data_IF_090670146218
#
_entry.id   IF_090670146218
#
_cell.length_a   1.000
_cell.length_b   1.000
_cell.length_c   1.000
_cell.angle_alpha   90.00
_cell.angle_beta   90.00
_cell.angle_gamma   90.00
#
_symmetry.space_group_name_H-M   'P 1'
#
loop_
_entity.id
_entity.type
_entity.pdbx_description
1 polymer ?
2 polymer ?
3 non-polymer ?
4 non-polymer ?
5 non-polymer ?
6 water ?
#
# COMPACT_ATOMS: atom_id res chain seq x y z
N UNK A 1 -8.74 10.60 9.14
CA UNK A 1 -8.90 9.42 8.21
C UNK A 1 -10.20 8.72 8.63
N UNK A 2 -10.58 7.65 7.93
CA UNK A 2 -11.89 7.06 8.18
C UNK A 2 -11.71 5.57 8.11
N UNK A 3 -12.75 4.85 7.71
CA UNK A 3 -12.72 3.43 7.80
C UNK A 3 -12.45 2.74 6.44
N UNK A 4 -12.07 3.49 5.42
CA UNK A 4 -11.77 2.81 4.17
C UNK A 4 -10.46 2.02 4.30
N UNK A 5 -10.35 0.97 3.51
CA UNK A 5 -9.19 0.02 3.56
C UNK A 5 -8.08 0.58 2.66
N UNK A 6 -6.89 0.69 3.19
CA UNK A 6 -5.76 1.18 2.38
C UNK A 6 -4.76 0.01 2.40
N UNK A 7 -4.19 -0.38 1.24
CA UNK A 7 -3.19 -1.46 1.25
C UNK A 7 -1.82 -0.92 0.68
N UNK A 8 -0.75 -1.63 0.99
CA UNK A 8 0.62 -1.14 0.76
C UNK A 8 1.40 -2.33 0.23
N UNK A 9 1.92 -2.17 -1.00
CA UNK A 9 2.72 -3.19 -1.68
C UNK A 9 4.20 -2.97 -1.33
N UNK A 10 4.86 -3.98 -0.74
CA UNK A 10 6.24 -3.82 -0.25
C UNK A 10 7.13 -4.90 -0.93
N UNK A 11 8.34 -4.53 -1.38
CA UNK A 11 9.35 -5.53 -1.79
C UNK A 11 10.62 -5.35 -0.99
N UNK A 12 11.05 -6.42 -0.29
CA UNK A 12 12.26 -6.36 0.51
C UNK A 12 13.25 -7.41 0.02
N UNK A 13 14.52 -7.03 0.06
CA UNK A 13 15.62 -7.93 -0.36
C UNK A 13 16.73 -7.95 0.68
N UNK A 14 17.47 -9.04 0.82
CA UNK A 14 18.73 -8.99 1.62
C UNK A 14 19.98 -8.79 0.76
N UNK A 19 22.87 -14.33 6.10
CA UNK A 19 23.12 -13.90 7.49
C UNK A 19 22.09 -12.87 8.02
N UNK A 20 21.56 -12.08 7.09
CA UNK A 20 20.70 -10.96 7.39
C UNK A 20 19.26 -11.44 7.66
N UNK A 21 18.50 -10.66 8.44
CA UNK A 21 17.08 -10.90 8.63
C UNK A 21 16.30 -9.74 7.95
N UNK A 22 15.00 -9.91 7.78
CA UNK A 22 14.19 -8.79 7.30
C UNK A 22 13.80 -7.84 8.39
N UNK A 23 13.86 -8.28 9.65
CA UNK A 23 13.61 -7.38 10.81
C UNK A 23 12.16 -7.02 11.10
N UNK A 24 11.29 -8.03 11.18
CA UNK A 24 9.91 -7.87 11.65
C UNK A 24 9.44 -9.22 12.20
N UNK A 25 8.52 -9.18 13.12
CA UNK A 25 7.87 -10.43 13.56
C UNK A 25 6.40 -10.44 13.15
N UNK A 26 5.86 -11.63 12.97
CA UNK A 26 4.56 -11.82 12.40
C UNK A 26 3.80 -12.90 13.17
N UNK A 27 2.57 -12.61 13.55
CA UNK A 27 1.79 -13.54 14.31
C UNK A 27 0.76 -14.24 13.40
N UNK A 28 0.62 -15.54 13.52
CA UNK A 28 -0.49 -16.23 12.91
C UNK A 28 -1.67 -16.45 13.94
N UNK A 29 -2.88 -16.03 13.59
CA UNK A 29 -4.04 -16.00 14.52
C UNK A 29 -5.32 -16.47 13.84
N UNK A 30 -6.24 -17.08 14.60
CA UNK A 30 -7.63 -17.27 14.14
C UNK A 30 -8.68 -16.66 15.09
N UNK A 31 -9.94 -16.66 14.63
CA UNK A 31 -11.12 -16.07 15.32
C UNK A 31 -12.43 -16.77 14.94
N UNK A 34 -11.34 -18.10 10.39
CA UNK A 34 -10.71 -16.85 9.96
C UNK A 34 -9.27 -16.72 10.52
N UNK A 35 -8.36 -17.34 9.78
CA UNK A 35 -6.92 -17.28 10.01
C UNK A 35 -6.37 -15.89 9.55
N UNK A 36 -5.43 -15.26 10.25
CA UNK A 36 -4.85 -13.97 9.79
C UNK A 36 -3.44 -13.82 10.23
N UNK A 37 -2.74 -12.94 9.52
CA UNK A 37 -1.33 -12.80 9.63
C UNK A 37 -1.10 -11.35 9.95
N UNK A 38 -0.61 -11.04 11.14
CA UNK A 38 -0.40 -9.64 11.52
C UNK A 38 1.01 -9.35 11.87
N UNK A 39 1.47 -8.18 11.45
CA UNK A 39 2.77 -7.76 11.89
C UNK A 39 2.76 -7.30 13.37
N UNK A 40 3.44 -8.05 14.27
CA UNK A 40 3.61 -7.62 15.71
C UNK A 40 4.59 -6.48 15.91
N UNK A 41 5.73 -6.55 15.25
CA UNK A 41 6.68 -5.49 15.49
C UNK A 41 7.65 -5.45 14.34
N UNK A 42 8.38 -4.34 14.26
CA UNK A 42 9.29 -4.03 13.16
C UNK A 42 10.51 -3.47 13.82
N UNK A 43 11.65 -4.05 13.51
CA UNK A 43 12.88 -3.57 14.12
C UNK A 43 13.24 -2.17 13.60
N UNK A 44 13.34 -1.21 14.53
CA UNK A 44 13.82 0.14 14.13
C UNK A 44 15.17 -0.06 13.43
N UNK A 45 15.33 0.58 12.28
CA UNK A 45 16.58 0.58 11.48
C UNK A 45 16.75 -0.69 10.57
N UNK A 46 15.87 -1.68 10.78
CA UNK A 46 15.84 -2.90 9.98
C UNK A 46 15.29 -2.75 8.57
N UNK A 47 15.38 -3.81 7.78
CA UNK A 47 15.14 -3.71 6.35
C UNK A 47 13.64 -3.45 6.10
N UNK A 48 12.81 -4.11 6.86
CA UNK A 48 11.35 -3.92 6.74
C UNK A 48 10.96 -2.51 7.14
N UNK A 49 11.61 -1.94 8.17
CA UNK A 49 11.34 -0.55 8.58
C UNK A 49 11.68 0.50 7.46
N UNK A 50 12.89 0.46 6.92
CA UNK A 50 13.22 1.30 5.72
C UNK A 50 12.21 1.14 4.57
N UNK A 51 11.51 0.00 4.49
CA UNK A 51 10.44 -0.13 3.48
C UNK A 51 9.05 0.38 3.95
N UNK A 52 8.95 0.83 5.18
CA UNK A 52 7.70 1.40 5.66
C UNK A 52 6.69 0.35 6.11
N UNK A 53 7.15 -0.85 6.47
CA UNK A 53 6.35 -1.77 7.25
C UNK A 53 6.09 -1.27 8.70
N UNK A 54 4.85 -1.38 9.16
CA UNK A 54 4.50 -0.82 10.47
C UNK A 54 3.91 -1.91 11.31
N UNK A 55 4.20 -1.91 12.61
CA UNK A 55 3.47 -2.84 13.50
C UNK A 55 1.95 -2.64 13.40
N UNK A 56 1.19 -3.73 13.53
CA UNK A 56 -0.26 -3.75 13.33
C UNK A 56 -0.76 -3.85 11.88
N UNK A 57 0.15 -3.80 10.87
CA UNK A 57 -0.25 -4.03 9.47
C UNK A 57 -0.75 -5.47 9.40
N UNK A 58 -1.75 -5.75 8.59
CA UNK A 58 -2.17 -7.17 8.40
C UNK A 58 -1.62 -7.66 7.07
N UNK A 59 -0.94 -8.80 7.04
CA UNK A 59 -0.42 -9.35 5.77
C UNK A 59 -1.52 -10.05 4.97
N UNK A 60 -1.79 -9.55 3.76
CA UNK A 60 -2.84 -10.07 2.89
C UNK A 60 -2.29 -11.02 1.84
N UNK A 61 -1.09 -10.78 1.36
CA UNK A 61 -0.54 -11.64 0.32
C UNK A 61 0.94 -11.63 0.49
N UNK A 62 1.54 -12.77 0.21
CA UNK A 62 3.00 -12.86 0.23
C UNK A 62 3.41 -13.51 -1.09
N UNK A 63 4.32 -12.88 -1.83
CA UNK A 63 4.76 -13.39 -3.16
C UNK A 63 3.59 -13.82 -4.05
N UNK A 64 2.63 -12.92 -4.20
CA UNK A 64 1.50 -13.13 -5.07
C UNK A 64 0.66 -14.32 -4.67
N UNK A 65 0.69 -14.75 -3.41
CA UNK A 65 -0.24 -15.76 -2.90
C UNK A 65 -1.05 -15.27 -1.70
N UNK A 66 -2.34 -15.59 -1.68
CA UNK A 66 -3.22 -15.14 -0.65
C UNK A 66 -2.80 -15.70 0.70
N UNK A 67 -2.96 -14.89 1.75
CA UNK A 67 -2.60 -15.22 3.12
C UNK A 67 -3.25 -16.51 3.61
N UNK A 68 -4.57 -16.58 3.48
CA UNK A 68 -5.30 -17.80 3.79
C UNK A 68 -4.65 -19.05 3.21
N UNK A 69 -4.35 -19.03 1.92
CA UNK A 69 -3.81 -20.20 1.26
C UNK A 69 -2.36 -20.52 1.60
N UNK A 70 -1.75 -19.84 2.57
CA UNK A 70 -0.35 -20.15 2.97
C UNK A 70 -0.18 -21.19 4.12
N UNK A 71 0.51 -22.32 3.85
CA UNK A 71 0.96 -23.30 4.88
C UNK A 71 1.98 -22.66 5.84
N UNK A 72 2.07 -23.18 7.06
CA UNK A 72 3.27 -22.95 7.89
C UNK A 72 4.55 -23.32 7.09
N UNK A 73 4.40 -24.24 6.15
CA UNK A 73 5.47 -24.72 5.32
C UNK A 73 5.87 -23.72 4.21
N UNK A 74 4.90 -23.22 3.43
CA UNK A 74 5.19 -22.17 2.44
C UNK A 74 5.69 -20.93 3.17
N UNK A 75 5.05 -20.63 4.30
CA UNK A 75 5.39 -19.51 5.14
C UNK A 75 6.82 -19.62 5.66
N UNK A 76 7.20 -20.74 6.26
CA UNK A 76 8.62 -20.89 6.64
C UNK A 76 9.59 -20.71 5.47
N UNK A 77 9.23 -21.27 4.33
CA UNK A 77 10.07 -21.21 3.16
C UNK A 77 10.13 -19.83 2.63
N UNK A 78 8.98 -19.16 2.53
CA UNK A 78 9.00 -17.74 2.03
C UNK A 78 9.84 -16.79 2.90
N UNK A 79 9.72 -16.91 4.24
CA UNK A 79 10.45 -15.97 5.13
C UNK A 79 11.94 -16.26 5.15
N UNK A 80 12.32 -17.45 4.72
CA UNK A 80 13.73 -17.81 4.67
C UNK A 80 14.45 -17.41 3.36
N UNK A 81 13.71 -17.07 2.31
CA UNK A 81 14.25 -16.75 0.98
C UNK A 81 14.81 -15.37 1.01
N UNK A 82 15.73 -15.03 0.08
CA UNK A 82 16.49 -13.73 0.10
C UNK A 82 15.70 -12.47 -0.37
N UNK A 83 14.49 -12.71 -0.87
CA UNK A 83 13.63 -11.74 -1.49
C UNK A 83 12.18 -12.04 -1.07
N UNK A 84 11.40 -10.99 -0.78
CA UNK A 84 10.09 -11.10 -0.15
C UNK A 84 9.15 -9.97 -0.68
N UNK A 85 8.00 -10.38 -1.20
CA UNK A 85 6.98 -9.47 -1.73
C UNK A 85 5.78 -9.56 -0.77
N UNK A 86 5.29 -8.44 -0.26
CA UNK A 86 4.15 -8.48 0.69
C UNK A 86 3.10 -7.53 0.20
N UNK A 87 1.81 -7.83 0.42
CA UNK A 87 0.79 -6.80 0.26
C UNK A 87 0.17 -6.74 1.65
N UNK A 88 0.13 -5.55 2.24
CA UNK A 88 -0.33 -5.47 3.62
C UNK A 88 -1.52 -4.50 3.71
N UNK A 89 -2.39 -4.69 4.69
CA UNK A 89 -3.40 -3.65 4.98
C UNK A 89 -2.79 -2.73 5.99
N UNK A 90 -2.82 -1.43 5.73
CA UNK A 90 -2.15 -0.51 6.64
C UNK A 90 -3.14 0.49 7.22
N UNK A 91 -3.08 0.74 8.53
CA UNK A 91 -4.07 1.65 9.14
C UNK A 91 -3.59 3.07 9.29
N UNK A 92 -4.50 4.04 9.18
CA UNK A 92 -4.00 5.36 9.53
C UNK A 92 -3.55 5.38 10.96
N UNK A 93 -2.65 6.31 11.22
CA UNK A 93 -1.73 6.30 12.34
C UNK A 93 -2.19 7.07 13.59
N UNK B 4 2.26 18.51 -25.04
CA UNK B 4 0.86 18.01 -25.18
C UNK B 4 0.30 17.28 -23.93
N UNK B 5 0.14 17.98 -22.80
CA UNK B 5 -0.42 17.34 -21.60
C UNK B 5 -1.50 18.27 -21.07
N UNK B 6 -2.40 17.79 -20.20
CA UNK B 6 -3.46 18.67 -19.72
C UNK B 6 -3.60 18.40 -18.26
N UNK B 7 -3.87 19.47 -17.50
CA UNK B 7 -4.04 19.35 -16.03
C UNK B 7 -5.55 19.36 -15.77
N UNK B 8 -6.05 18.46 -14.93
CA UNK B 8 -7.48 18.51 -14.58
C UNK B 8 -7.74 17.93 -13.23
N UNK B 9 -8.87 18.31 -12.64
CA UNK B 9 -9.17 18.00 -11.31
C UNK B 9 -10.27 17.06 -11.37
N UNK B 10 -10.22 16.09 -10.48
CA UNK B 10 -11.35 15.16 -10.32
C UNK B 10 -11.73 14.93 -8.83
N UNK B 11 -13.00 14.64 -8.62
CA UNK B 11 -13.44 14.36 -7.28
C UNK B 11 -14.09 12.99 -7.31
N UNK B 12 -13.76 12.12 -6.33
CA UNK B 12 -14.35 10.75 -6.26
C UNK B 12 -14.98 10.54 -4.87
N UNK B 13 -16.14 9.89 -4.82
CA UNK B 13 -16.81 9.64 -3.56
C UNK B 13 -17.27 8.16 -3.50
N UNK B 14 -17.28 7.55 -2.31
CA UNK B 14 -17.68 6.17 -2.14
C UNK B 14 -18.22 6.02 -0.74
N UNK B 15 -18.79 4.85 -0.39
CA UNK B 15 -19.25 4.61 1.00
C UNK B 15 -18.09 4.49 1.92
N UNK B 16 -18.28 4.88 3.19
CA UNK B 16 -17.17 4.78 4.16
C UNK B 16 -17.07 3.40 4.82
N UNK B 17 -16.64 2.39 4.09
CA UNK B 17 -16.46 1.03 4.64
C UNK B 17 -15.18 0.43 4.08
N UNK B 18 -14.68 -0.59 4.76
CA UNK B 18 -13.46 -1.27 4.35
C UNK B 18 -13.64 -2.18 3.11
N UNK B 19 -14.88 -2.29 2.60
CA UNK B 19 -15.10 -3.18 1.44
C UNK B 19 -15.38 -2.40 0.19
N UNK B 20 -15.49 -1.09 0.33
CA UNK B 20 -15.76 -0.21 -0.81
C UNK B 20 -14.47 0.52 -1.21
N UNK B 21 -14.06 0.36 -2.46
CA UNK B 21 -12.74 0.93 -2.82
C UNK B 21 -12.88 1.94 -3.97
N UNK B 22 -11.85 2.77 -4.16
CA UNK B 22 -11.77 3.71 -5.26
C UNK B 22 -11.29 3.00 -6.55
N UNK B 23 -10.54 1.94 -6.42
CA UNK B 23 -10.09 1.15 -7.62
C UNK B 23 -8.88 1.80 -8.27
N UNK B 24 -7.90 2.20 -7.47
CA UNK B 24 -6.63 2.65 -8.12
C UNK B 24 -5.49 2.52 -7.13
N UNK B 25 -4.27 2.66 -7.65
CA UNK B 25 -3.11 2.78 -6.79
C UNK B 25 -2.21 3.91 -7.26
N UNK B 26 -1.34 4.33 -6.34
CA UNK B 26 -0.41 5.41 -6.64
C UNK B 26 0.95 4.94 -6.13
N UNK B 27 2.04 5.53 -6.64
CA UNK B 27 3.33 5.17 -6.21
C UNK B 27 4.20 6.42 -6.29
N UNK B 28 5.30 6.47 -5.58
CA UNK B 28 6.18 7.64 -5.66
C UNK B 28 7.46 7.16 -6.39
N UNK B 29 8.02 8.03 -7.20
CA UNK B 29 9.18 7.75 -8.04
C UNK B 29 10.09 8.99 -7.90
N UNK B 30 11.37 8.75 -7.60
CA UNK B 30 12.34 9.85 -7.65
C UNK B 30 13.25 9.58 -8.84
N UNK B 31 13.43 10.63 -9.64
CA UNK B 31 14.34 10.50 -10.79
C UNK B 31 15.03 11.82 -10.89
N UNK B 32 16.34 11.74 -10.97
CA UNK B 32 17.19 12.92 -11.08
C UNK B 32 16.88 13.95 -9.99
N UNK B 33 16.61 13.48 -8.78
CA UNK B 33 16.43 14.38 -7.63
C UNK B 33 15.06 15.02 -7.53
N UNK B 34 14.09 14.56 -8.35
CA UNK B 34 12.72 15.16 -8.37
C UNK B 34 11.82 13.99 -8.02
N UNK B 35 11.01 14.15 -6.99
CA UNK B 35 10.07 13.09 -6.58
C UNK B 35 8.70 13.45 -7.17
N UNK B 36 8.03 12.48 -7.79
CA UNK B 36 6.67 12.63 -8.38
C UNK B 36 5.78 11.53 -7.86
N UNK B 37 4.47 11.77 -7.84
CA UNK B 37 3.53 10.68 -7.47
C UNK B 37 2.83 10.39 -8.74
N UNK B 38 2.74 9.10 -9.09
CA UNK B 38 2.01 8.64 -10.31
C UNK B 38 0.86 7.74 -9.97
N UNK B 39 -0.15 7.69 -10.84
CA UNK B 39 -1.13 6.60 -10.78
C UNK B 39 -0.46 5.32 -11.27
N UNK B 40 -0.50 4.26 -10.44
CA UNK B 40 0.23 3.03 -10.65
C UNK B 40 -0.74 2.04 -11.40
N UNK B 41 -2.03 2.19 -11.15
CA UNK B 41 -3.01 1.33 -11.81
C UNK B 41 -4.35 1.85 -11.59
N UNK B 42 -5.28 1.50 -12.50
CA UNK B 42 -6.66 1.91 -12.34
C UNK B 42 -7.54 0.72 -12.72
N UNK B 43 -8.43 0.33 -11.81
CA UNK B 43 -9.34 -0.81 -12.13
C UNK B 43 -10.45 -0.40 -13.14
N UNK B 44 -10.57 -1.10 -14.28
CA UNK B 44 -11.52 -0.63 -15.37
C UNK B 44 -12.97 -0.44 -14.86
N UNK B 45 -13.40 -1.36 -14.03
CA UNK B 45 -14.77 -1.27 -13.50
C UNK B 45 -14.97 -0.30 -12.34
N UNK B 46 -13.90 0.34 -11.86
CA UNK B 46 -13.98 1.07 -10.60
C UNK B 46 -14.45 2.48 -10.71
N UNK B 47 -14.61 3.14 -9.55
CA UNK B 47 -14.93 4.55 -9.43
C UNK B 47 -13.95 5.51 -10.10
N UNK B 48 -12.68 5.30 -9.85
CA UNK B 48 -11.59 6.15 -10.43
C UNK B 48 -11.63 6.15 -11.97
N UNK B 49 -11.76 4.96 -12.55
CA UNK B 49 -11.97 4.79 -14.00
C UNK B 49 -13.12 5.62 -14.56
N UNK B 50 -14.25 5.59 -13.82
CA UNK B 50 -15.47 6.28 -14.17
C UNK B 50 -15.20 7.74 -14.27
N UNK B 51 -14.35 8.24 -13.39
CA UNK B 51 -14.00 9.64 -13.37
C UNK B 51 -12.86 10.05 -14.31
N UNK B 52 -12.30 9.13 -15.08
CA UNK B 52 -11.36 9.53 -16.12
C UNK B 52 -9.88 9.40 -15.65
N UNK B 53 -9.62 8.81 -14.46
CA UNK B 53 -8.24 8.55 -13.97
C UNK B 53 -7.56 7.45 -14.83
N UNK B 54 -6.31 7.67 -15.24
CA UNK B 54 -5.60 6.72 -16.12
C UNK B 54 -4.30 6.32 -15.48
N UNK B 55 -3.85 5.08 -15.67
CA UNK B 55 -2.58 4.67 -15.17
C UNK B 55 -1.45 5.52 -15.82
N UNK B 56 -0.44 5.87 -15.03
CA UNK B 56 0.63 6.80 -15.52
C UNK B 56 0.39 8.32 -15.45
N UNK B 57 -0.85 8.75 -15.15
CA UNK B 57 -1.21 10.15 -14.78
C UNK B 57 -0.29 10.58 -13.62
N UNK B 58 0.34 11.74 -13.71
CA UNK B 58 1.12 12.28 -12.58
C UNK B 58 0.12 12.98 -11.59
N UNK B 59 0.15 12.69 -10.30
CA UNK B 59 -0.75 13.36 -9.33
C UNK B 59 0.00 14.62 -8.87
N UNK B 60 -0.59 15.80 -9.14
CA UNK B 60 0.05 17.02 -8.74
C UNK B 60 -0.36 17.45 -7.32
N UNK B 61 -1.60 17.13 -6.91
CA UNK B 61 -2.08 17.48 -5.56
C UNK B 61 -3.09 16.47 -5.20
N UNK B 62 -3.15 16.23 -3.89
CA UNK B 62 -4.29 15.45 -3.34
C UNK B 62 -4.90 16.34 -2.28
N UNK B 63 -6.23 16.46 -2.34
CA UNK B 63 -6.98 17.33 -1.43
C UNK B 63 -6.29 18.69 -1.21
N UNK B 64 -5.95 19.33 -2.31
CA UNK B 64 -5.27 20.63 -2.36
C UNK B 64 -3.94 20.72 -1.67
N UNK B 65 -3.27 19.59 -1.49
CA UNK B 65 -1.89 19.57 -1.00
C UNK B 65 -0.92 19.05 -2.06
N UNK B 66 0.24 19.71 -2.21
CA UNK B 66 1.24 19.38 -3.21
C UNK B 66 1.68 18.02 -2.97
N UNK B 67 1.88 17.25 -4.04
CA UNK B 67 2.28 15.87 -3.97
C UNK B 67 3.63 15.79 -3.27
N UNK B 68 4.55 16.73 -3.54
CA UNK B 68 5.85 16.63 -2.83
C UNK B 68 5.82 17.00 -1.32
N UNK B 69 4.69 17.54 -0.87
CA UNK B 69 4.39 17.73 0.56
C UNK B 69 3.62 16.62 1.26
N UNK B 70 3.37 15.51 0.57
CA UNK B 70 2.60 14.41 1.18
C UNK B 70 3.53 13.32 1.62
N UNK B 71 3.51 12.94 2.90
CA UNK B 71 4.18 11.73 3.34
C UNK B 71 3.21 10.50 3.41
N UNK B 72 3.79 9.34 3.71
CA UNK B 72 3.04 8.10 3.75
C UNK B 72 1.91 8.17 4.76
N UNK B 73 2.12 8.77 5.96
CA UNK B 73 1.00 8.91 6.93
C UNK B 73 -0.13 9.74 6.42
N UNK B 74 0.20 10.88 5.79
CA UNK B 74 -0.82 11.68 5.09
C UNK B 74 -1.55 10.93 4.01
N UNK B 75 -0.82 10.21 3.16
CA UNK B 75 -1.46 9.42 2.13
C UNK B 75 -2.43 8.40 2.69
N UNK B 76 -2.00 7.62 3.67
CA UNK B 76 -2.89 6.60 4.23
C UNK B 76 -4.14 7.30 4.79
N UNK B 77 -3.97 8.44 5.47
CA UNK B 77 -5.07 9.16 6.04
C UNK B 77 -6.04 9.57 4.94
N UNK B 78 -5.57 10.24 3.91
CA UNK B 78 -6.45 10.72 2.80
C UNK B 78 -7.12 9.54 2.06
N UNK B 79 -6.36 8.46 1.78
CA UNK B 79 -6.88 7.36 0.97
C UNK B 79 -7.95 6.56 1.73
N UNK B 80 -7.99 6.69 3.07
CA UNK B 80 -9.00 5.99 3.95
C UNK B 80 -10.35 6.72 4.01
N UNK B 81 -10.36 7.89 3.44
CA UNK B 81 -11.62 8.76 3.52
C UNK B 81 -12.62 8.36 2.43
N UNK B 82 -13.90 8.74 2.59
CA UNK B 82 -14.93 8.40 1.60
C UNK B 82 -15.03 9.37 0.46
N UNK B 83 -14.19 10.44 0.48
CA UNK B 83 -14.11 11.29 -0.67
C UNK B 83 -12.70 11.79 -0.84
N UNK B 84 -12.36 12.04 -2.09
CA UNK B 84 -10.96 12.31 -2.42
C UNK B 84 -10.95 13.32 -3.65
N UNK B 85 -10.12 14.39 -3.60
CA UNK B 85 -9.92 15.22 -4.79
C UNK B 85 -8.48 15.07 -5.25
N UNK B 86 -8.30 14.99 -6.57
CA UNK B 86 -6.99 14.85 -7.17
C UNK B 86 -6.82 15.91 -8.25
N UNK B 87 -5.62 16.46 -8.36
CA UNK B 87 -5.32 17.32 -9.47
C UNK B 87 -4.29 16.52 -10.24
N UNK B 88 -4.55 16.19 -11.49
CA UNK B 88 -3.63 15.26 -12.18
C UNK B 88 -3.24 15.88 -13.50
N UNK B 89 -2.12 15.47 -14.02
CA UNK B 89 -1.64 15.95 -15.33
C UNK B 89 -1.50 14.69 -16.22
N UNK B 90 -2.22 14.63 -17.36
CA UNK B 90 -2.37 13.42 -18.21
C UNK B 90 -1.85 13.73 -19.59
N UNK B 91 -1.28 12.75 -20.29
CA UNK B 91 -1.01 12.87 -21.72
C UNK B 91 -2.25 12.30 -22.38
N UNK B 92 -3.04 13.13 -23.09
CA UNK B 92 -4.24 12.47 -23.61
C UNK B 92 -3.98 11.68 -24.92
N UNK C 1 12.45 3.06 -10.08
CA UNK C 1 11.94 2.11 -9.08
C UNK C 1 10.85 2.89 -8.39
N UNK C 2 9.83 2.20 -7.91
CA UNK C 2 8.68 2.85 -7.29
C UNK C 2 8.83 2.59 -5.82
N UNK C 3 8.36 3.52 -4.99
CA UNK C 3 8.35 3.38 -3.55
C UNK C 3 6.95 3.82 -3.11
N UNK C 4 6.60 3.49 -1.88
CA UNK C 4 5.32 3.92 -1.29
C UNK C 4 4.14 3.63 -2.25
N UNK C 5 3.96 2.37 -2.61
CA UNK C 5 2.84 2.08 -3.49
C UNK C 5 1.62 1.67 -2.65
N UNK C 6 0.54 2.45 -2.76
CA UNK C 6 -0.72 2.23 -1.98
C UNK C 6 -1.86 2.05 -2.93
N UNK C 7 -2.75 1.15 -2.55
CA UNK C 7 -4.00 0.87 -3.27
C UNK C 7 -5.15 1.38 -2.41
N UNK C 8 -6.22 1.92 -3.00
CA UNK C 8 -7.37 2.23 -2.15
C UNK C 8 -8.66 2.13 -2.98
N UNK D 1 -6.61 -15.97 19.71
CA UNK D 1 -5.81 -17.21 19.81
C UNK D 1 -4.55 -17.16 18.90
N UNK D 2 -3.37 -17.08 19.48
CA UNK D 2 -2.16 -16.96 18.68
C UNK D 2 -1.60 -18.35 18.36
N UNK D 3 -1.50 -18.72 17.10
CA UNK D 3 -0.96 -20.04 16.75
C UNK D 3 0.61 -20.11 16.69
N UNK D 4 1.27 -19.08 16.18
CA UNK D 4 2.72 -19.20 15.85
C UNK D 4 3.21 -17.80 15.77
N UNK D 5 4.49 -17.53 16.04
CA UNK D 5 5.07 -16.19 15.79
C UNK D 5 6.30 -16.50 14.98
N UNK D 6 6.51 -15.77 13.90
CA UNK D 6 7.68 -15.91 13.05
C UNK D 6 8.53 -14.65 13.21
N UNK D 7 9.85 -14.84 13.38
CA UNK D 7 10.84 -13.76 13.53
C UNK D 7 11.69 -13.71 12.24
N UNK D 8 11.27 -12.85 11.32
CA UNK D 8 11.71 -12.86 9.94
C UNK D 8 12.82 -11.83 9.66
X LIG E 1 10.20 -3.05 17.90
X LIG F 1 -11.91 2.72 12.62
X LIG G 1 -12.49 5.06 13.28
X LIG H 1 -5.21 1.01 -16.74
X LIG I 1 -4.28 -0.25 -14.65
X LIG J 1 11.23 3.42 -12.34
X LIG J 1 11.43 4.79 -12.61
X LIG J 1 10.49 5.70 -13.05
X LIG J 1 9.23 5.28 -13.26
X LIG J 1 8.98 3.95 -13.01
X LIG J 1 7.62 3.58 -13.27
X LIG J 1 7.38 2.22 -12.99
X LIG J 1 8.33 1.25 -12.54
X LIG J 1 9.64 1.55 -12.29
X LIG J 1 9.92 2.91 -12.54
X LIG J 1 6.70 4.65 -13.64
X LIG J 1 6.35 4.92 -15.04
X LIG J 1 5.49 4.55 -12.82
X LIG J 1 12.51 2.56 -11.87
X LIG J 1 12.61 1.17 -11.55
X LIG J 1 13.34 2.99 -12.96
X LIG K 1 -6.35 -13.90 20.01
X LIG K 1 -7.19 -13.65 18.91
X LIG K 1 -6.85 -12.71 17.93
X LIG K 1 -5.67 -11.98 17.96
X LIG K 1 -4.78 -12.17 19.02
X LIG K 1 -3.54 -11.39 19.11
X LIG K 1 -2.72 -11.69 20.23
X LIG K 1 -3.02 -12.63 21.25
X LIG K 1 -4.17 -13.37 21.19
X LIG K 1 -5.06 -13.15 20.12
X LIG K 1 -3.21 -10.48 18.04
X LIG K 1 -4.10 -9.30 17.88
X LIG K 1 -1.77 -10.06 18.04
X LIG K 1 -6.71 -14.99 21.14
X LIG K 1 -5.95 -14.78 22.35
X LIG K 1 -8.12 -14.99 21.36
#
# INVERSE_FOLDING_TARGET
GAMGKVTHSIHIEKSDTAADTYGFSLSSVEEDGIRRLYVNSVKETGLASKKGLKAGDEILEINNRAADALNSSMLKDFLSQPSLGLLVRTYPEL
GAMGKVTHSIHIEKSDTAADTYGFSLSSVEEDGIRRLYVNSVKETGLASKKGLKAGDEILEINNRAADALNSSMLKDFLSQPSLGLLVRTYPEL
TKQEEFYA
TKQEEFYA
CL CL
NA NA
CL CL
NA NA
CL CL
ANS C1 C2 C3 C4 C4A C5 C6 C7 C8 C8A N CM1 CM2 S O1S O2S
ANS C1 C2 C3 C4 C4A C5 C6 C7 C8 C8A N CM1 CM2 S O1S O2S
#
